data_IF_118799799390
#
_entry.id   IF_118799799390
#
_cell.length_a   1.000
_cell.length_b   1.000
_cell.length_c   1.000
_cell.angle_alpha   90.00
_cell.angle_beta   90.00
_cell.angle_gamma   90.00
#
_symmetry.space_group_name_H-M   'P 1'
#
loop_
_entity.id
_entity.type
_entity.pdbx_description
1 polymer ?
#
# COMPACT_ATOMS: atom_id res chain seq x y z
N UNK A 1 -5.29 10.42 14.22
CA UNK A 1 -3.66 10.19 13.60
C UNK A 1 -3.58 10.35 12.43
N UNK A 2 -4.12 9.25 11.35
CA UNK A 2 -4.38 9.55 9.86
C UNK A 2 -4.87 10.56 9.32
N UNK A 3 -5.90 11.11 9.91
CA UNK A 3 -6.73 11.77 9.42
C UNK A 3 -6.18 13.31 10.09
N UNK A 4 -5.67 13.43 11.32
CA UNK A 4 -5.12 14.68 12.17
C UNK A 4 -4.07 15.11 11.66
N UNK A 5 -3.30 14.31 10.97
CA UNK A 5 -1.47 14.37 10.91
C UNK A 5 -0.85 14.59 11.77
N UNK A 6 -1.06 13.87 12.82
CA UNK A 6 -0.25 14.05 14.23
C UNK A 6 -0.62 12.16 14.53
N UNK A 7 1.10 12.19 15.44
CA UNK A 7 1.76 11.19 15.78
C UNK A 7 2.22 11.71 17.08
N UNK A 8 2.34 10.71 18.14
CA UNK A 8 3.01 11.11 19.35
C UNK A 8 4.50 10.03 19.00
N UNK A 9 5.52 10.33 19.45
CA UNK A 9 7.03 9.85 19.48
C UNK A 9 6.40 8.87 20.68
N UNK A 10 7.22 7.32 20.57
CA UNK A 10 7.29 6.53 21.62
C UNK A 10 7.84 7.12 23.07
N UNK A 11 7.15 6.87 24.34
CA UNK A 11 7.28 7.77 25.30
C UNK A 11 7.05 8.98 25.45
N UNK A 12 6.71 9.76 24.32
CA UNK A 12 6.35 11.22 24.84
C UNK A 12 4.84 11.37 24.74
N UNK A 13 4.18 12.38 26.02
CA UNK A 13 2.62 12.59 26.03
C UNK A 13 2.63 13.87 24.84
N UNK A 14 3.63 14.64 24.07
CA UNK A 14 3.53 15.57 23.22
C UNK A 14 3.65 14.97 21.82
N UNK A 15 2.32 15.68 21.41
CA UNK A 15 1.94 15.32 19.75
C UNK A 15 2.66 15.97 18.80
N UNK A 16 3.34 15.90 17.46
CA UNK A 16 3.87 16.19 16.67
C UNK A 16 2.71 16.09 15.09
N UNK A 17 3.25 17.04 14.51
CA UNK A 17 2.56 17.13 13.30
C UNK A 17 3.28 16.29 12.04
N UNK A 18 2.78 15.79 11.48
CA UNK A 18 3.29 15.06 10.02
C UNK A 18 2.55 15.69 8.66
N UNK A 19 3.19 16.17 8.39
CA UNK A 19 2.92 16.32 6.62
C UNK A 19 3.44 15.27 5.93
N UNK A 20 2.48 14.31 5.68
CA UNK A 20 3.12 13.28 5.01
C UNK A 20 1.96 12.54 3.73
N UNK A 21 2.65 11.93 2.62
CA UNK A 21 1.53 10.98 1.82
C UNK A 21 1.63 9.83 2.45
N UNK A 22 0.72 9.22 2.33
CA UNK A 22 0.82 7.45 2.72
C UNK A 22 0.50 6.51 1.50
N UNK A 23 1.28 6.06 1.06
CA UNK A 23 0.94 4.91 0.10
C UNK A 23 1.38 3.59 0.74
N UNK A 24 0.31 2.62 0.45
CA UNK A 24 0.47 1.29 1.18
C UNK A 24 0.40 0.17 -0.04
N UNK A 25 1.03 -0.74 -0.09
CA UNK A 25 1.06 -1.79 -0.81
C UNK A 25 0.35 -3.59 0.19
N UNK A 26 0.00 -4.00 -0.44
CA UNK A 26 -0.20 -5.64 0.10
C UNK A 26 -0.47 -6.62 -1.28
N UNK A 27 0.27 -7.68 -0.30
CA UNK A 27 -0.44 -8.91 -1.51
C UNK A 27 -1.15 -9.78 -1.35
N UNK A 28 -1.90 -9.18 0.12
CA UNK A 28 -3.12 -10.33 0.93
C UNK A 28 -4.40 -9.20 0.93
N UNK A 29 -5.42 -10.00 0.40
CA UNK A 29 -6.82 -9.58 0.85
C UNK A 29 -7.07 -8.94 1.96
N UNK A 30 -6.91 -7.57 2.01
CA UNK A 30 -7.50 -6.95 3.32
C UNK A 30 -9.20 -6.98 3.68
N UNK A 31 -9.72 -6.67 2.71
CA UNK A 31 -11.08 -7.66 3.18
C UNK A 31 -11.21 -8.87 3.74
N UNK A 32 -10.91 -10.08 3.21
CA UNK A 32 -10.92 -11.38 4.09
C UNK A 32 -10.65 -11.19 5.20
N UNK A 33 -9.21 -10.54 5.47
CA UNK A 33 -8.70 -9.96 6.73
C UNK A 33 -9.61 -9.54 8.15
N UNK A 34 -9.73 -8.46 7.32
CA UNK A 34 -11.10 -7.59 8.02
C UNK A 34 -12.24 -8.23 8.54
N UNK A 35 -12.74 -9.41 7.72
CA UNK A 35 -13.89 -10.28 8.18
C UNK A 35 -13.48 -11.26 8.99
N UNK A 36 -12.00 -12.08 8.98
CA UNK A 36 -11.33 -12.56 9.98
C UNK A 36 -10.91 -11.66 10.86
N UNK A 37 -11.06 -10.92 11.53
CA UNK A 37 -10.72 -9.89 12.95
C UNK A 37 -9.20 -9.62 13.02
N UNK A 38 -8.51 -9.74 11.83
CA UNK A 38 -6.98 -9.43 11.64
C UNK A 38 -6.58 -8.42 11.10
N UNK A 39 -7.37 -7.81 10.66
CA UNK A 39 -7.68 -6.34 10.16
C UNK A 39 -8.36 -5.42 10.97
N UNK A 40 -7.93 -4.00 10.99
CA UNK A 40 -8.75 -2.63 11.89
C UNK A 40 -10.17 -2.25 10.54
N UNK A 41 -10.85 -2.48 10.89
CA UNK A 41 -12.07 -2.02 9.57
C UNK A 41 -11.76 -0.47 9.38
N UNK A 42 -11.89 0.38 10.26
CA UNK A 42 -11.73 1.61 10.68
C UNK A 42 -10.04 2.26 9.91
N UNK A 43 -8.83 1.20 9.58
CA UNK A 43 -7.80 1.55 8.75
C UNK A 43 -8.24 1.23 7.46
N UNK A 44 -8.43 0.47 7.39
CA UNK A 44 -9.45 -0.75 5.85
C UNK A 44 -9.51 0.44 4.78
N UNK A 45 -11.03 0.99 5.84
CA UNK A 45 -11.60 2.49 5.29
C UNK A 45 -10.90 3.66 4.89
N UNK A 46 -10.27 4.01 5.85
CA UNK A 46 -8.73 5.01 5.59
C UNK A 46 -8.27 4.84 4.68
N UNK A 47 -7.46 3.51 4.32
CA UNK A 47 -6.42 3.28 3.14
C UNK A 47 -7.13 2.67 1.86
N UNK A 48 -8.09 2.71 1.96
CA UNK A 48 -8.76 2.27 0.86
C UNK A 48 -9.84 3.32 -0.07
N UNK A 49 -9.33 4.50 0.00
CA UNK A 49 -10.29 5.31 -0.54
C UNK A 49 -9.82 5.70 -2.47
N UNK A 50 -8.70 5.17 -2.22
CA UNK A 50 -7.84 4.93 -3.73
C UNK A 50 -7.54 3.68 -4.13
N UNK A 51 -7.94 2.55 -4.26
CA UNK A 51 -7.41 1.41 -4.34
C UNK A 51 -6.92 1.51 -6.13
N UNK A 52 -5.74 0.79 -6.15
CA UNK A 52 -5.43 0.46 -7.38
C UNK A 52 -4.76 -0.98 -7.32
N UNK A 53 -5.33 -1.65 -8.33
CA UNK A 53 -5.19 -2.92 -8.24
C UNK A 53 -4.28 -3.46 -9.81
N UNK A 54 -3.02 -4.24 -8.64
CA UNK A 54 -1.83 -4.45 -10.25
C UNK A 54 -2.45 -5.83 -10.61
N UNK A 55 -2.46 -6.19 -12.00
CA UNK A 55 -2.74 -7.11 -12.38
C UNK A 55 -1.67 -8.29 -12.53
N UNK A 56 -1.41 -9.16 -12.41
CA UNK A 56 -0.63 -10.65 -12.60
C UNK A 56 -0.05 -10.45 -14.29
N UNK A 57 1.19 -10.99 -14.33
CA UNK A 57 1.90 -11.06 -15.75
C UNK A 57 1.10 -11.44 -16.35
N UNK A 58 0.31 -12.70 -16.00
CA UNK A 58 -0.28 -13.66 -16.39
C UNK A 58 -1.92 -13.18 -17.31
N UNK A 59 -2.06 -12.18 -16.61
CA UNK A 59 -3.24 -11.81 -17.60
C UNK A 59 -2.83 -10.19 -17.89
N UNK A 60 -1.46 -9.90 -18.25
CA UNK A 60 -0.83 -8.79 -18.80
C UNK A 60 0.30 -9.30 -19.98
N UNK A 61 -0.08 -10.69 -20.66
CA UNK A 61 1.06 -10.91 -21.54
C UNK A 61 2.48 -10.27 -22.55
N UNK A 62 1.32 -9.43 -23.04
CA UNK A 62 1.86 -8.16 -24.35
C UNK A 62 2.78 -7.28 -22.75
N UNK A 63 2.75 -6.75 -21.90
CA UNK A 63 3.81 -6.47 -21.14
C UNK A 63 5.21 -7.46 -21.35
N UNK A 64 5.15 -8.60 -21.50
CA UNK A 64 6.30 -9.14 -21.32
C UNK A 64 7.51 -8.92 -22.17
N UNK A 65 7.45 -8.89 -23.43
CA UNK A 65 8.28 -8.46 -24.46
C UNK A 65 9.15 -7.61 -24.17
N UNK A 66 8.14 -6.22 -23.86
CA UNK A 66 8.61 -4.88 -23.25
C UNK A 66 9.99 -4.99 -21.77
N UNK A 67 9.54 -5.71 -20.74
CA UNK A 67 9.71 -5.45 -19.58
C UNK A 67 11.04 -6.62 -20.03
N UNK A 68 11.35 -7.90 -20.73
CA UNK A 68 12.16 -8.49 -20.80
C UNK A 68 13.68 -7.30 -22.08
N UNK A 69 13.39 -6.68 -22.73
CA UNK A 69 13.87 -5.26 -23.30
C UNK A 69 14.51 -4.91 -22.32
N UNK A 70 13.73 -4.55 -21.72
CA UNK A 70 14.13 -3.27 -20.29
C UNK A 70 14.75 -3.70 -19.30
N UNK A 71 15.18 -5.37 -18.65
CA UNK A 71 15.90 -5.84 -17.96
C UNK A 71 17.42 -6.22 -18.65
N UNK A 72 17.00 -7.03 -20.09
CA UNK A 72 18.23 -7.03 -20.90
C UNK A 72 19.21 -5.96 -21.11
N UNK A 73 18.99 -5.07 -20.81
CA UNK A 73 19.28 -3.24 -20.96
C UNK A 73 19.90 -3.21 -19.47
N UNK A 74 19.08 -3.31 -18.66
CA UNK A 74 19.89 -3.04 -17.18
C UNK A 74 20.72 -4.04 -16.94
N UNK A 75 20.43 -5.20 -16.89
CA UNK A 75 22.01 -6.15 -16.71
C UNK A 75 23.38 -6.20 -17.62
N UNK A 76 23.20 -5.64 -18.85
CA UNK A 76 24.75 -5.43 -19.51
C UNK A 76 25.30 -4.46 -19.48
#
# INVERSE_FOLDING_TARGET
LLQEQEYHPLGSDVAKIADVRVICATNRDLRERMDRGKFRPDLYFRLSVHQIDIPPLRERREDIPVLLAHFAMEAG
#
